data_IF_771659295834
#
_entry.id   IF_771659295834
#
_cell.length_a   1.000
_cell.length_b   1.000
_cell.length_c   1.000
_cell.angle_alpha   90.00
_cell.angle_beta   90.00
_cell.angle_gamma   90.00
#
_symmetry.space_group_name_H-M   'P 1'
#
loop_
_entity.id
_entity.type
_entity.pdbx_description
1 polymer ?
#
# COMPACT_ATOMS: atom_id res chain seq x y z
N UNK A 1 -80.37 2.89 -9.58
CA UNK A 1 -78.73 2.04 -8.68
C UNK A 1 -77.75 1.58 -9.32
N UNK A 2 -76.76 2.82 -9.21
CA UNK A 2 -75.65 2.62 -10.34
C UNK A 2 -75.05 1.99 -9.59
N UNK A 3 -74.22 0.88 -10.31
CA UNK A 3 -72.81 -0.04 -10.14
C UNK A 3 -72.00 1.31 -10.62
N UNK A 4 -71.26 1.25 -9.68
CA UNK A 4 -69.53 2.25 -10.08
C UNK A 4 -68.26 0.70 -10.07
N UNK A 5 -67.78 1.10 -11.52
CA UNK A 5 -66.69 0.39 -12.06
C UNK A 5 -65.78 0.86 -10.89
N UNK A 6 -64.71 0.12 -10.90
CA UNK A 6 -63.43 -0.37 -10.23
C UNK A 6 -62.33 -0.17 -11.19
N UNK A 7 -61.16 1.32 -10.87
CA UNK A 7 -60.24 0.90 -11.90
C UNK A 7 -59.58 -0.58 -11.79
N UNK A 8 -59.07 -1.08 -13.03
CA UNK A 8 -57.77 -1.96 -13.06
C UNK A 8 -56.10 -1.03 -12.78
N UNK A 9 -56.53 -2.07 -11.99
CA UNK A 9 -54.72 -2.20 -11.49
C UNK A 9 -53.66 -2.94 -12.83
N UNK A 10 -53.04 -1.46 -13.20
CA UNK A 10 -52.14 -1.76 -13.83
C UNK A 10 -50.69 -2.39 -13.36
N UNK A 11 -50.40 -3.30 -13.60
CA UNK A 11 -49.10 -4.36 -13.17
C UNK A 11 -47.71 -3.68 -13.54
N UNK A 12 -46.91 -3.21 -12.37
CA UNK A 12 -45.75 -2.70 -12.60
C UNK A 12 -44.74 -3.27 -13.70
N UNK A 13 -43.90 -2.43 -14.69
CA UNK A 13 -43.32 -3.16 -16.12
C UNK A 13 -42.22 -4.45 -15.46
N UNK A 14 -41.96 -5.03 -15.67
CA UNK A 14 -40.76 -6.52 -15.64
C UNK A 14 -39.96 -5.07 -16.19
N UNK A 15 -38.96 -4.90 -15.38
CA UNK A 15 -37.86 -4.21 -15.23
C UNK A 15 -36.67 -4.90 -15.77
N UNK A 16 -36.24 -4.94 -17.48
CA UNK A 16 -35.48 -5.59 -18.12
C UNK A 16 -33.99 -5.66 -17.14
N UNK A 17 -33.18 -6.42 -16.46
CA UNK A 17 -32.26 -6.53 -15.93
C UNK A 17 -31.14 -6.63 -16.80
N UNK A 18 -31.20 -6.51 -18.13
CA UNK A 18 -30.00 -6.46 -19.12
C UNK A 18 -30.00 -4.71 -19.73
N UNK A 19 -30.78 -3.95 -19.30
CA UNK A 19 -30.33 -2.39 -19.47
C UNK A 19 -29.23 -1.79 -19.33
N UNK A 20 -27.96 -1.50 -19.64
CA UNK A 20 -26.83 -0.38 -20.15
C UNK A 20 -25.62 -1.16 -18.89
N UNK A 21 -25.21 -1.93 -19.30
CA UNK A 21 -24.00 -1.98 -19.27
C UNK A 21 -22.96 -0.96 -20.03
N UNK A 22 -22.50 -0.17 -19.24
CA UNK A 22 -21.36 0.74 -20.22
C UNK A 22 -20.66 0.40 -21.04
N UNK A 23 -20.27 0.97 -22.68
CA UNK A 23 -19.51 0.35 -23.02
C UNK A 23 -18.20 0.54 -22.53
N UNK A 24 -17.12 0.03 -22.18
CA UNK A 24 -15.97 0.54 -21.94
C UNK A 24 -15.46 1.63 -22.74
N UNK A 25 -14.53 2.80 -22.75
CA UNK A 25 -14.20 4.01 -23.26
C UNK A 25 -12.80 3.35 -23.12
N UNK A 26 -11.61 4.20 -23.77
CA UNK A 26 -10.60 3.96 -23.73
C UNK A 26 -9.87 5.58 -22.40
N UNK A 27 -8.93 4.49 -21.68
CA UNK A 27 -7.95 5.49 -20.86
C UNK A 27 -7.39 6.41 -21.83
N UNK A 28 -7.52 7.80 -21.30
CA UNK A 28 -6.32 8.51 -22.06
C UNK A 28 -5.48 8.83 -20.90
N UNK A 29 -4.41 7.88 -21.27
CA UNK A 29 -2.54 8.63 -19.89
C UNK A 29 -1.92 9.54 -20.75
N UNK A 30 -2.33 10.51 -21.59
CA UNK A 30 -2.23 12.19 -21.65
C UNK A 30 -2.85 13.18 -20.63
N UNK A 31 -4.24 12.27 -20.53
CA UNK A 31 -4.70 13.32 -18.95
C UNK A 31 -3.69 12.88 -17.91
N UNK A 32 -2.98 14.72 -17.52
CA UNK A 32 -2.66 14.81 -16.64
C UNK A 32 -2.95 14.15 -15.13
N UNK A 33 -2.81 13.95 -13.99
CA UNK A 33 -3.36 13.57 -13.02
C UNK A 33 -3.14 15.03 -11.82
N UNK A 34 -3.89 14.98 -11.26
CA UNK A 34 -4.02 16.19 -10.30
C UNK A 34 -3.29 17.08 -9.84
N UNK A 35 -2.09 16.55 -9.70
CA UNK A 35 -0.72 16.86 -9.83
C UNK A 35 0.03 17.73 -10.37
N UNK A 36 0.28 17.52 -11.75
CA UNK A 36 0.29 17.98 -12.93
C UNK A 36 1.29 16.87 -13.66
N UNK A 37 1.45 15.76 -12.96
CA UNK A 37 2.71 14.90 -13.64
C UNK A 37 1.73 13.79 -14.34
N UNK A 38 2.59 12.95 -14.99
CA UNK A 38 2.49 12.03 -16.12
C UNK A 38 1.69 10.61 -15.93
N UNK A 39 1.35 10.10 -15.91
CA UNK A 39 0.14 8.69 -15.43
C UNK A 39 1.09 7.76 -15.74
N UNK A 40 1.09 6.47 -15.74
CA UNK A 40 1.49 5.33 -16.27
C UNK A 40 0.90 4.37 -16.03
N UNK A 41 0.87 2.79 -15.71
CA UNK A 41 0.20 1.82 -15.84
C UNK A 41 1.04 0.60 -15.22
N UNK A 42 0.19 -0.13 -13.93
CA UNK A 42 0.96 -0.75 -13.24
C UNK A 42 1.75 -2.19 -14.52
N UNK A 43 2.45 -2.75 -13.21
CA UNK A 43 2.80 -4.15 -13.64
C UNK A 43 2.02 -5.52 -13.78
N UNK A 44 1.16 -5.07 -12.83
CA UNK A 44 -0.53 -6.29 -13.36
C UNK A 44 -0.91 -5.64 -14.58
N UNK A 45 -1.27 -4.80 -15.44
CA UNK A 45 -1.72 -4.14 -16.69
C UNK A 45 -0.67 -4.60 -17.47
N UNK A 46 1.03 -4.61 -17.24
CA UNK A 46 1.84 -4.45 -18.64
C UNK A 46 1.33 -6.41 -18.70
N UNK A 47 1.99 -7.15 -17.03
CA UNK A 47 1.33 -8.59 -17.46
C UNK A 47 -0.17 -9.30 -18.10
N UNK A 48 -0.64 -8.35 -17.77
CA UNK A 48 -2.41 -8.74 -18.71
C UNK A 48 -2.21 -8.40 -19.72
N UNK A 49 -1.71 -7.05 -20.82
CA UNK A 49 -1.31 -7.10 -21.73
C UNK A 49 0.05 -7.84 -22.63
N UNK A 50 0.72 -8.73 -21.60
CA UNK A 50 1.46 -10.03 -22.33
C UNK A 50 0.78 -11.17 -22.55
N UNK A 51 -0.26 -11.14 -21.69
CA UNK A 51 -0.81 -12.81 -21.49
C UNK A 51 -1.88 -12.35 -22.11
N UNK A 52 -2.23 -11.73 -22.77
CA UNK A 52 -3.51 -11.08 -24.02
C UNK A 52 -2.89 -11.16 -25.34
N UNK A 53 -2.04 -10.66 -25.61
CA UNK A 53 -0.69 -10.85 -26.58
C UNK A 53 -0.23 -12.05 -27.40
N UNK A 54 0.32 -13.14 -25.64
CA UNK A 54 0.66 -14.42 -25.54
C UNK A 54 -0.38 -15.45 -26.31
N UNK A 55 -1.42 -15.47 -25.65
CA UNK A 55 -2.81 -16.00 -26.10
C UNK A 55 -3.57 -15.37 -27.50
N UNK A 56 -2.88 -14.41 -28.08
CA UNK A 56 -3.64 -14.09 -29.58
C UNK A 56 -2.68 -14.82 -30.25
N UNK A 57 -1.03 -15.11 -29.66
CA UNK A 57 -0.35 -15.21 -30.79
C UNK A 57 -0.29 -16.95 -30.77
N UNK A 58 -0.76 -17.66 -30.02
CA UNK A 58 -1.16 -19.16 -29.80
C UNK A 58 -2.25 -19.27 -30.46
N UNK A 59 -3.12 -18.58 -30.70
CA UNK A 59 -4.44 -19.08 -31.39
C UNK A 59 -3.89 -18.66 -33.11
N UNK A 60 -3.55 -17.35 -33.35
CA UNK A 60 -3.12 -16.79 -34.72
C UNK A 60 -1.92 -17.46 -35.36
N UNK A 61 -0.84 -17.68 -34.55
CA UNK A 61 0.35 -17.45 -34.81
C UNK A 61 1.17 -16.16 -35.18
N UNK A 62 0.64 -14.99 -34.96
CA UNK A 62 1.19 -13.55 -35.13
C UNK A 62 0.93 -12.92 -33.77
N UNK A 63 1.74 -12.37 -33.22
CA UNK A 63 1.66 -11.63 -32.25
C UNK A 63 1.43 -10.09 -32.79
N UNK A 64 0.42 -9.32 -31.82
CA UNK A 64 -0.42 -8.05 -32.19
C UNK A 64 0.73 -7.14 -31.86
N UNK A 65 0.73 -5.92 -32.21
CA UNK A 65 1.64 -4.84 -32.18
C UNK A 65 1.03 -4.44 -30.68
N UNK A 66 0.07 -4.31 -30.46
CA UNK A 66 -0.89 -3.81 -29.03
C UNK A 66 -1.75 -4.22 -28.73
N UNK A 67 -2.56 -4.40 -27.51
CA UNK A 67 -3.55 -4.78 -27.18
C UNK A 67 -4.44 -4.01 -26.58
N UNK A 68 -5.78 -3.89 -26.04
CA UNK A 68 -6.58 -3.02 -25.18
C UNK A 68 -6.50 -4.30 -23.93
N UNK A 69 -6.59 -3.90 -23.49
CA UNK A 69 -6.39 -4.04 -21.10
C UNK A 69 -7.91 -3.65 -20.78
N UNK A 70 -8.81 -4.47 -20.09
CA UNK A 70 -9.89 -3.72 -19.88
C UNK A 70 -9.18 -3.58 -18.05
N UNK A 71 -9.65 -2.43 -17.64
CA UNK A 71 -9.20 -1.91 -16.41
C UNK A 71 -10.60 -1.93 -15.45
N UNK A 72 -9.54 -2.74 -13.74
CA UNK A 72 -10.48 -3.15 -12.63
C UNK A 72 -11.97 -2.15 -12.74
N UNK A 73 -11.82 -1.11 -13.19
CA UNK A 73 -13.38 -0.07 -12.87
C UNK A 73 -14.18 -1.09 -13.93
N UNK A 74 -14.05 -1.66 -14.73
CA UNK A 74 -14.81 -2.11 -15.79
C UNK A 74 -15.53 -0.68 -16.80
N UNK A 75 -15.21 -0.09 -16.80
CA UNK A 75 -15.56 0.88 -17.61
C UNK A 75 -15.06 1.44 -18.90
N UNK A 76 -13.07 1.10 -17.94
CA UNK A 76 -12.25 1.69 -19.04
C UNK A 76 -11.40 0.51 -19.48
N UNK A 77 -10.62 1.05 -20.76
CA UNK A 77 -9.47 -0.62 -21.00
C UNK A 77 -8.37 0.42 -22.02
N UNK A 78 -7.39 0.03 -21.47
CA UNK A 78 -5.87 1.08 -21.85
C UNK A 78 -5.14 0.26 -22.87
N UNK A 79 -4.83 0.93 -23.43
CA UNK A 79 -3.97 0.56 -24.91
C UNK A 79 -2.45 0.42 -24.24
N UNK A 80 -1.95 -1.03 -24.74
CA UNK A 80 -0.82 -1.51 -24.53
C UNK A 80 0.15 -1.65 -25.79
N UNK A 81 1.12 -1.17 -26.35
CA UNK A 81 1.59 -1.68 -26.86
C UNK A 81 2.91 -3.20 -26.46
N UNK A 82 2.85 -3.89 -27.31
CA UNK A 82 3.94 -5.05 -27.09
C UNK A 82 4.89 -5.46 -27.84
N UNK A 83 5.72 -5.86 -27.21
CA UNK A 83 6.98 -5.73 -27.36
C UNK A 83 7.27 -7.06 -28.02
N UNK A 84 8.23 -7.24 -28.79
CA UNK A 84 8.78 -8.72 -29.77
C UNK A 84 9.95 -9.36 -28.41
N UNK A 85 9.41 -10.78 -28.31
CA UNK A 85 10.30 -11.53 -27.30
C UNK A 85 10.59 -12.75 -28.36
N UNK A 86 11.72 -13.27 -28.19
CA UNK A 86 12.06 -14.71 -28.38
C UNK A 86 11.22 -16.09 -27.82
N UNK A 87 10.96 -16.44 -28.93
CA UNK A 87 9.79 -17.79 -28.65
C UNK A 87 10.48 -18.97 -28.24
N UNK A 88 9.78 -19.70 -27.16
CA UNK A 88 10.00 -20.83 -26.67
C UNK A 88 9.29 -22.12 -26.80
N UNK A 89 10.17 -23.69 -27.34
CA UNK A 89 9.38 -24.42 -27.32
C UNK A 89 8.28 -24.50 -26.79
N UNK A 90 7.06 -25.06 -27.06
CA UNK A 90 5.84 -25.35 -26.57
C UNK A 90 5.35 -24.16 -25.81
N UNK A 91 5.82 -22.99 -25.51
CA UNK A 91 5.13 -21.93 -24.90
C UNK A 91 5.13 -20.77 -25.99
N UNK A 92 3.75 -20.05 -26.11
CA UNK A 92 3.23 -18.44 -26.60
C UNK A 92 4.31 -17.40 -25.54
N UNK A 93 5.32 -16.49 -26.30
CA UNK A 93 5.47 -15.81 -25.54
C UNK A 93 5.27 -14.49 -25.88
N UNK A 94 4.87 -13.28 -25.11
CA UNK A 94 4.83 -12.21 -25.16
C UNK A 94 5.69 -11.10 -24.02
N UNK A 95 5.76 -9.46 -24.21
CA UNK A 95 6.37 -8.99 -23.70
C UNK A 95 5.59 -7.50 -23.65
N UNK A 96 5.91 -6.12 -22.93
CA UNK A 96 5.59 -5.07 -22.58
C UNK A 96 6.55 -4.37 -22.10
N UNK A 97 6.81 -3.72 -22.22
CA UNK A 97 8.08 -2.47 -21.14
C UNK A 97 6.75 -1.60 -20.75
N UNK A 98 6.99 -1.54 -19.53
CA UNK A 98 6.54 -1.05 -18.44
C UNK A 98 6.56 0.77 -18.12
N UNK A 99 5.67 1.93 -18.59
CA UNK A 99 5.67 2.62 -18.20
C UNK A 99 4.76 3.04 -17.28
N UNK A 100 5.65 3.97 -15.97
CA UNK A 100 5.48 4.20 -14.91
C UNK A 100 4.91 5.62 -14.65
N UNK A 101 5.00 6.10 -15.98
CA UNK A 101 4.71 7.85 -15.81
C UNK A 101 6.23 8.38 -15.06
N UNK A 102 5.39 9.34 -14.41
CA UNK A 102 6.38 10.36 -13.59
C UNK A 102 6.41 10.03 -12.55
N UNK A 103 5.94 8.34 -12.08
CA UNK A 103 6.49 8.15 -10.60
C UNK A 103 7.70 7.87 -10.31
N UNK A 104 8.31 7.87 -9.39
CA UNK A 104 9.58 7.24 -8.61
C UNK A 104 9.44 5.92 -8.47
N UNK A 105 8.55 4.96 -9.77
CA UNK A 105 8.84 3.33 -9.76
C UNK A 105 9.83 3.36 -10.11
N UNK A 106 10.33 2.42 -9.11
CA UNK A 106 11.72 1.19 -9.44
C UNK A 106 11.90 0.13 -10.67
N UNK A 107 10.17 -0.36 -11.21
CA UNK A 107 9.99 -1.18 -12.35
C UNK A 107 9.71 0.15 -13.28
N UNK A 108 10.12 1.03 -13.51
CA UNK A 108 9.48 2.10 -14.79
C UNK A 108 10.63 1.21 -15.43
N UNK A 109 10.50 1.00 -17.05
CA UNK A 109 11.06 0.87 -18.25
C UNK A 109 11.43 -0.56 -17.60
N UNK A 110 10.95 -1.49 -17.01
CA UNK A 110 10.98 -2.80 -16.65
C UNK A 110 10.29 -4.08 -18.04
N UNK A 111 10.99 -4.55 -18.56
CA UNK A 111 10.35 -5.67 -19.05
C UNK A 111 9.82 -6.89 -18.56
N UNK A 112 8.37 -6.68 -18.97
CA UNK A 112 7.51 -8.05 -17.99
C UNK A 112 7.37 -8.71 -19.35
N UNK A 113 7.83 -9.77 -18.98
CA UNK A 113 7.50 -11.30 -20.14
C UNK A 113 6.11 -11.85 -19.35
N UNK A 114 5.27 -12.56 -20.45
CA UNK A 114 4.55 -13.65 -20.09
C UNK A 114 5.03 -14.34 -21.12
N UNK A 115 5.12 -15.98 -20.23
CA UNK A 115 4.89 -17.24 -20.94
C UNK A 115 3.67 -18.11 -20.49
N UNK A 116 2.77 -18.25 -22.00
CA UNK A 116 1.60 -19.13 -21.91
C UNK A 116 1.62 -20.24 -22.76
N UNK A 117 0.62 -21.87 -21.97
CA UNK A 117 0.76 -22.62 -22.56
C UNK A 117 -0.51 -23.18 -22.39
N UNK A 118 -1.12 -24.19 -23.29
CA UNK A 118 -2.33 -25.06 -22.33
C UNK A 118 -2.06 -26.00 -21.58
N UNK A 119 -2.53 -26.08 -20.75
CA UNK A 119 -2.53 -27.53 -19.76
C UNK A 119 -3.71 -28.41 -19.44
N UNK A 120 -3.48 -29.07 -18.93
CA UNK A 120 -5.00 -30.39 -19.02
C UNK A 120 -5.53 -30.19 -17.24
N UNK A 121 -5.26 -28.86 -16.83
CA UNK A 121 -6.10 -29.32 -15.51
C UNK A 121 -6.96 -28.59 -15.45
N UNK A 122 -7.88 -27.68 -16.27
CA UNK A 122 -8.93 -27.46 -17.13
C UNK A 122 -9.09 -25.69 -15.90
N UNK A 123 -7.82 -25.36 -15.55
CA UNK A 123 -7.49 -24.12 -14.55
C UNK A 123 -6.24 -23.35 -15.29
N UNK A 124 -6.71 -22.40 -14.82
CA UNK A 124 -5.56 -20.51 -15.03
C UNK A 124 -4.95 -21.00 -13.68
N UNK A 125 -3.15 -21.11 -13.93
CA UNK A 125 -2.25 -21.67 -13.38
C UNK A 125 -1.13 -20.72 -13.29
N UNK A 126 -0.48 -19.59 -12.06
CA UNK A 126 0.37 -18.70 -12.35
C UNK A 126 1.21 -19.39 -11.54
N UNK A 127 2.29 -19.07 -12.85
CA UNK A 127 3.81 -19.76 -12.41
C UNK A 127 4.80 -18.31 -12.25
N UNK A 128 6.05 -18.61 -11.36
CA UNK A 128 6.90 -17.91 -11.39
C UNK A 128 7.62 -17.95 -12.60
N UNK A 129 7.80 -16.94 -13.16
CA UNK A 129 8.71 -16.36 -14.10
C UNK A 129 10.12 -16.08 -13.49
N UNK A 130 11.72 -15.88 -14.21
CA UNK A 130 12.84 -14.68 -13.61
C UNK A 130 12.39 -13.55 -13.54
N UNK A 131 12.82 -13.18 -12.19
CA UNK A 131 12.73 -12.01 -11.78
C UNK A 131 11.59 -11.48 -10.91
N UNK A 132 10.45 -12.44 -11.39
CA UNK A 132 9.10 -12.02 -10.15
C UNK A 132 9.72 -13.20 -8.68
N UNK A 133 8.91 -12.19 -7.91
CA UNK A 133 9.59 -12.96 -6.04
C UNK A 133 8.80 -14.01 -5.99
N UNK A 134 8.79 -14.64 -4.83
CA UNK A 134 8.05 -15.72 -4.07
C UNK A 134 8.17 -15.40 -2.66
N UNK A 135 6.82 -15.14 -2.40
CA UNK A 135 5.98 -14.44 -0.78
C UNK A 135 6.70 -15.97 0.17
N UNK A 136 7.58 -15.01 1.04
CA UNK A 136 8.59 -16.64 1.68
C UNK A 136 7.70 -16.41 3.22
N UNK A 137 7.32 -15.03 3.83
CA UNK A 137 6.44 -14.65 5.24
C UNK A 137 4.70 -14.47 5.07
N UNK A 138 4.13 -14.88 6.37
CA UNK A 138 3.38 -14.58 6.40
C UNK A 138 2.31 -12.81 6.60
N UNK A 139 1.28 -12.67 6.54
CA UNK A 139 1.37 -11.32 6.34
C UNK A 139 0.32 -10.65 5.18
N UNK A 140 1.10 -11.12 3.89
CA UNK A 140 0.72 -11.17 2.60
C UNK A 140 -0.40 -11.68 2.53
N UNK A 141 -1.22 -11.20 1.65
CA UNK A 141 -2.61 -11.56 1.09
C UNK A 141 -2.64 -12.86 0.17
N UNK A 142 -0.67 -13.18 0.41
CA UNK A 142 -0.35 -14.47 -0.90
C UNK A 142 0.21 -15.62 -0.05
N UNK A 143 -0.04 -16.91 0.17
CA UNK A 143 0.60 -17.66 0.45
C UNK A 143 1.84 -18.21 0.33
N UNK A 144 2.34 -18.15 1.60
CA UNK A 144 4.05 -18.61 1.75
C UNK A 144 3.80 -19.45 0.28
N UNK A 145 5.55 -19.41 -0.34
CA UNK A 145 5.97 -20.05 -1.77
C UNK A 145 5.11 -19.75 -2.82
N UNK A 146 3.35 -18.98 -2.81
CA UNK A 146 3.22 -18.03 -4.36
C UNK A 146 4.01 -16.97 -4.70
N UNK A 147 3.99 -17.51 -6.21
CA UNK A 147 4.07 -16.15 -7.07
C UNK A 147 4.12 -15.12 -6.39
N UNK A 148 5.24 -13.67 -6.41
CA UNK A 148 4.11 -12.20 -6.09
C UNK A 148 3.34 -11.83 -7.17
N UNK A 149 1.88 -12.55 -7.01
CA UNK A 149 1.33 -11.95 -8.43
C UNK A 149 0.20 -11.92 -7.05
N UNK A 150 -0.45 -10.49 -7.38
CA UNK A 150 -1.12 -10.13 -6.53
C UNK A 150 -2.33 -10.50 -6.93
N UNK A 151 -3.81 -10.45 -6.04
CA UNK A 151 -4.99 -10.53 -7.20
C UNK A 151 -5.79 -10.01 -7.78
N UNK A 152 -5.96 -8.99 -8.01
CA UNK A 152 -6.39 -7.95 -9.43
C UNK A 152 -5.42 -8.36 -10.44
N UNK A 153 -4.23 -7.79 -10.37
CA UNK A 153 -3.67 -9.05 -11.84
C UNK A 153 -3.75 -10.36 -12.05
N UNK A 154 -4.22 -11.20 -11.15
CA UNK A 154 -4.57 -12.23 -11.57
C UNK A 154 -5.95 -12.40 -12.01
N UNK A 155 -6.49 -11.62 -11.41
CA UNK A 155 -8.27 -11.16 -12.02
C UNK A 155 -8.43 -10.99 -13.27
N UNK A 156 -7.34 -10.08 -13.55
CA UNK A 156 -7.15 -9.03 -14.88
C UNK A 156 -6.13 -9.79 -16.08
N UNK A 157 -5.67 -10.86 -15.66
CA UNK A 157 -4.91 -11.77 -16.79
C UNK A 157 -6.35 -13.02 -17.29
N UNK A 158 -6.89 -13.10 -15.94
CA UNK A 158 -8.25 -14.18 -16.08
C UNK A 158 -8.96 -13.52 -16.99
N UNK A 159 -9.66 -12.08 -16.98
CA UNK A 159 -10.41 -11.57 -17.90
C UNK A 159 -10.04 -11.46 -19.10
N UNK A 160 -8.36 -11.17 -19.67
CA UNK A 160 -8.23 -11.20 -20.56
C UNK A 160 -8.28 -12.43 -21.83
N UNK A 161 -7.92 -13.53 -20.52
CA UNK A 161 -8.00 -14.47 -21.46
C UNK A 161 -9.44 -14.97 -22.09
N UNK A 162 -10.28 -14.81 -21.10
CA UNK A 162 -11.93 -14.69 -21.58
C UNK A 162 -12.04 -14.06 -22.67
N UNK A 163 -11.78 -12.73 -22.82
CA UNK A 163 -12.29 -11.79 -23.96
C UNK A 163 -11.42 -12.16 -24.59
N UNK A 164 -10.33 -12.99 -24.96
CA UNK A 164 -9.56 -13.19 -26.49
C UNK A 164 -10.10 -14.67 -26.92
N UNK A 165 -10.90 -15.22 -25.91
CA UNK A 165 -11.63 -16.87 -25.89
C UNK A 165 -12.89 -16.81 -26.60
N UNK A 166 -13.54 -15.69 -26.28
CA UNK A 166 -15.26 -15.47 -25.83
C UNK A 166 -16.01 -16.59 -25.15
N UNK A 167 -15.39 -16.74 -23.95
CA UNK A 167 -15.77 -17.58 -22.87
C UNK A 167 -15.09 -17.94 -21.73
N UNK A 168 -15.69 -18.48 -20.57
CA UNK A 168 -15.42 -18.66 -19.77
C UNK A 168 -14.07 -19.42 -19.67
N UNK A 169 -12.82 -18.94 -18.70
CA UNK A 169 -11.73 -19.31 -18.72
C UNK A 169 -11.82 -20.78 -17.83
N UNK A 170 -13.00 -20.67 -16.86
CA UNK A 170 -12.88 -21.91 -16.34
C UNK A 170 -13.06 -23.40 -16.60
N UNK A 171 -13.27 -23.11 -18.09
CA UNK A 171 -13.64 -24.68 -18.97
C UNK A 171 -12.14 -24.80 -19.51
N UNK A 172 -10.77 -23.73 -19.34
CA UNK A 172 -9.90 -24.28 -20.92
C UNK A 172 -8.76 -23.50 -19.25
N UNK A 173 -7.72 -24.79 -19.01
CA UNK A 173 -6.67 -25.11 -18.58
C UNK A 173 -5.25 -24.49 -19.03
N UNK A 174 -5.07 -22.96 -18.69
CA UNK A 174 -3.16 -22.53 -18.96
C UNK A 174 -2.07 -22.40 -17.91
N UNK A 175 -1.09 -22.49 -17.86
CA UNK A 175 -0.28 -22.23 -17.50
C UNK A 175 0.21 -20.68 -17.62
N UNK A 176 0.41 -19.70 -16.89
CA UNK A 176 0.51 -18.48 -17.13
C UNK A 176 2.08 -17.85 -16.27
N UNK A 177 2.94 -18.21 -17.11
CA UNK A 177 4.33 -17.46 -16.42
C UNK A 177 4.58 -16.32 -16.64
N UNK A 178 5.24 -15.72 -15.64
CA UNK A 178 5.25 -14.25 -15.65
C UNK A 178 6.59 -13.71 -15.21
N UNK A 179 7.25 -13.15 -15.96
CA UNK A 179 9.08 -12.82 -15.74
C UNK A 179 8.71 -11.59 -15.82
N UNK A 180 9.91 -11.04 -15.41
CA UNK A 180 10.44 -9.28 -15.37
C UNK A 180 12.03 -9.52 -15.84
N UNK A 181 12.85 -9.20 -16.69
CA UNK A 181 14.16 -8.38 -16.95
C UNK A 181 14.84 -8.22 -15.99
N UNK A 182 15.95 -8.37 -15.50
CA UNK A 182 16.46 -7.81 -14.31
C UNK A 182 15.72 -7.71 -12.74
N UNK A 183 14.37 -8.36 -12.89
CA UNK A 183 13.76 -8.09 -11.44
C UNK A 183 14.25 -8.84 -10.35
N UNK A 184 14.99 -9.23 -10.15
CA UNK A 184 15.73 -9.55 -8.98
C UNK A 184 16.49 -8.19 -8.41
N UNK A 185 17.37 -7.13 -9.52
CA UNK A 185 18.46 -6.54 -8.85
C UNK A 185 17.42 -5.16 -8.61
N UNK A 186 16.40 -5.00 -9.34
CA UNK A 186 15.12 -3.86 -9.44
C UNK A 186 14.56 -4.39 -7.71
N UNK A 187 13.92 -5.33 -7.66
CA UNK A 187 13.39 -5.53 -6.14
C UNK A 187 14.17 -5.09 -5.49
N UNK A 188 15.66 -5.53 -4.91
CA UNK A 188 16.60 -4.67 -4.11
C UNK A 188 16.57 -3.75 -4.07
N UNK A 189 15.94 -2.38 -4.72
CA UNK A 189 15.62 -1.04 -4.61
C UNK A 189 13.92 -0.77 -3.97
N UNK A 190 13.43 -1.84 -4.05
CA UNK A 190 11.77 -1.81 -3.63
C UNK A 190 11.54 -2.15 -2.30
N UNK A 191 10.43 -2.52 -1.76
CA UNK A 191 10.23 -2.73 -0.36
C UNK A 191 10.37 -4.16 -0.46
N UNK A 192 10.25 -4.85 -1.67
CA UNK A 192 9.76 -6.26 -1.44
C UNK A 192 10.57 -7.19 -0.49
N UNK A 193 12.25 -6.84 -0.27
CA UNK A 193 13.09 -7.44 0.98
C UNK A 193 11.87 -7.66 2.08
N UNK A 194 11.83 -6.19 2.14
CA UNK A 194 10.96 -6.06 3.59
C UNK A 194 9.60 -6.51 4.10
N UNK A 195 9.04 -7.47 3.05
CA UNK A 195 7.53 -8.06 2.82
C UNK A 195 7.96 -9.36 3.07
N UNK A 196 9.31 -9.79 2.94
CA UNK A 196 9.47 -10.89 2.81
C UNK A 196 9.32 -11.67 1.37
N UNK A 197 9.40 -10.77 0.56
CA UNK A 197 8.94 -11.10 -1.03
C UNK A 197 10.26 -11.54 -1.30
N UNK A 198 11.28 -12.13 -2.09
CA UNK A 198 12.67 -12.60 -2.68
C UNK A 198 12.47 -13.13 -3.88
N UNK A 199 13.93 -12.40 -4.22
CA UNK A 199 13.77 -13.35 -6.09
C UNK A 199 13.69 -12.66 -7.27
N UNK A 200 12.79 -11.22 -6.73
CA UNK A 200 11.96 -9.91 -7.78
C UNK A 200 10.71 -9.86 -7.40
N UNK A 201 10.75 -8.57 -8.26
CA UNK A 201 9.67 -7.80 -8.46
C UNK A 201 8.31 -8.52 -7.93
N UNK A 202 7.02 -7.65 -7.38
CA UNK A 202 5.95 -8.31 -7.68
C UNK A 202 5.06 -7.73 -8.90
N UNK A 203 4.06 -8.36 -8.80
CA UNK A 203 3.06 -8.31 -10.33
C UNK A 203 2.28 -7.68 -8.92
N UNK A 204 1.83 -6.23 -9.04
CA UNK A 204 0.93 -5.61 -8.58
C UNK A 204 -0.07 -4.42 -9.30
N UNK A 205 -1.10 -3.97 -8.91
CA UNK A 205 -1.94 -3.06 -9.54
C UNK A 205 -3.05 -3.07 -8.76
N UNK A 206 -3.79 -2.16 -8.28
CA UNK A 206 -5.14 -2.04 -8.20
C UNK A 206 -6.03 -1.63 -8.98
N UNK A 207 -5.83 -0.24 -10.10
CA UNK A 207 -6.00 0.46 -10.48
C UNK A 207 -6.44 0.17 -12.34
N UNK A 208 -5.46 -0.80 -12.42
CA UNK A 208 -4.02 -1.06 -13.63
C UNK A 208 -3.48 0.37 -14.10
N UNK A 209 -3.47 1.68 -13.15
CA UNK A 209 -2.95 2.94 -13.44
C UNK A 209 -1.98 3.39 -12.04
N UNK A 210 -1.01 4.27 -12.86
CA UNK A 210 -0.13 4.56 -11.99
C UNK A 210 -0.78 6.39 -11.73
N UNK A 211 -0.97 6.29 -10.60
CA UNK A 211 -1.28 7.59 -10.20
C UNK A 211 0.45 8.17 -9.41
N UNK A 212 0.96 8.98 -9.70
CA UNK A 212 2.54 9.41 -9.41
C UNK A 212 2.46 10.16 -8.28
N UNK A 213 3.17 9.70 -7.68
CA UNK A 213 2.98 10.40 -5.86
C UNK A 213 1.74 10.56 -5.31
N UNK A 214 0.83 9.20 -5.87
CA UNK A 214 -0.65 9.25 -4.88
C UNK A 214 -0.26 8.98 -3.64
N UNK A 215 -1.47 10.12 -2.92
CA UNK A 215 -1.40 9.60 -0.81
C UNK A 215 -2.05 8.24 -1.05
N UNK A 216 -2.75 8.12 -1.64
CA UNK A 216 -3.66 6.96 -1.66
C UNK A 216 -3.09 5.46 -1.61
N UNK A 217 -1.94 5.61 -2.33
CA UNK A 217 -0.65 4.44 -2.88
C UNK A 217 0.02 4.18 -1.85
N UNK A 218 0.36 5.24 -1.12
CA UNK A 218 1.35 5.62 0.00
C UNK A 218 0.52 5.20 1.43
N UNK A 219 -0.77 5.41 1.38
CA UNK A 219 -1.54 4.74 2.62
C UNK A 219 -2.27 2.99 2.38
N UNK A 220 -2.05 2.84 1.21
CA UNK A 220 -2.26 1.66 1.29
C UNK A 220 -0.68 0.51 1.13
N UNK A 221 -0.12 0.98 1.02
CA UNK A 221 1.68 0.64 0.97
C UNK A 221 1.71 0.18 3.14
N UNK A 222 1.05 1.44 4.08
CA UNK A 222 1.10 1.20 5.31
C UNK A 222 0.47 0.45 5.44
N UNK A 223 -0.92 0.34 5.08
CA UNK A 223 -1.57 -0.70 5.52
C UNK A 223 -1.01 -2.27 5.16
N UNK A 224 -0.24 -2.46 4.01
CA UNK A 224 0.67 -3.48 3.96
C UNK A 224 1.79 -3.86 5.08
N UNK A 225 2.44 -2.93 5.44
CA UNK A 225 3.49 -2.89 6.38
C UNK A 225 3.18 -3.42 7.56
N UNK A 226 1.80 -2.91 7.85
CA UNK A 226 1.32 -3.06 9.61
C UNK A 226 0.84 -4.74 9.33
N UNK A 227 0.61 -4.74 8.57
CA UNK A 227 0.00 -6.65 8.23
C UNK A 227 1.09 -7.09 7.79
N UNK A 228 2.45 -6.87 7.59
CA UNK A 228 3.65 -7.65 7.52
C UNK A 228 4.34 -7.74 8.82
N UNK A 229 4.49 -6.43 9.18
CA UNK A 229 4.99 -6.35 10.72
C UNK A 229 4.36 -7.46 12.02
N UNK A 230 2.79 -7.51 11.71
CA UNK A 230 2.14 -8.59 12.87
C UNK A 230 1.92 -9.71 12.09
N UNK A 231 2.23 -9.88 10.88
CA UNK A 231 1.66 -11.51 10.56
C UNK A 231 2.65 -12.65 11.17
N UNK A 232 3.84 -12.41 11.93
CA UNK A 232 4.09 -13.07 12.53
C UNK A 232 4.09 -12.86 14.44
N UNK A 233 2.80 -12.77 14.61
CA UNK A 233 2.60 -12.14 15.90
C UNK A 233 3.50 -11.93 16.48
N UNK A 234 4.30 -10.84 16.19
CA UNK A 234 5.26 -10.41 17.47
C UNK A 234 4.62 -10.21 18.68
N UNK A 235 5.67 -10.32 19.93
CA UNK A 235 5.46 -9.07 20.91
C UNK A 235 5.42 -7.80 21.10
N UNK A 236 5.70 -7.12 19.87
CA UNK A 236 5.87 -5.72 19.76
C UNK A 236 6.10 -5.34 18.77
N UNK A 237 5.81 -4.01 17.98
CA UNK A 237 6.00 -3.47 16.73
C UNK A 237 6.24 -1.84 17.19
N UNK A 238 7.06 -1.05 16.07
CA UNK A 238 7.16 0.29 16.08
C UNK A 238 6.27 0.91 14.95
N UNK A 239 6.13 2.44 15.47
CA UNK A 239 5.01 3.10 14.36
C UNK A 239 5.76 4.30 14.30
N UNK A 240 6.91 4.66 13.33
CA UNK A 240 7.36 5.89 13.17
C UNK A 240 7.02 6.79 12.26
N UNK A 241 7.09 7.78 12.23
CA UNK A 241 6.62 9.05 11.04
C UNK A 241 7.33 9.08 9.69
N UNK A 242 9.08 8.72 10.09
CA UNK A 242 9.99 8.66 9.16
C UNK A 242 11.85 7.91 9.52
N UNK A 243 12.47 8.31 8.22
CA UNK A 243 13.80 7.55 8.86
C UNK A 243 14.60 7.27 9.92
N UNK A 244 14.53 8.68 10.83
CA UNK A 244 14.92 9.17 12.25
C UNK A 244 14.41 7.91 12.94
N UNK A 245 13.12 7.68 12.91
CA UNK A 245 12.57 6.85 13.93
C UNK A 245 12.76 5.64 13.68
N UNK A 246 13.13 5.39 12.44
CA UNK A 246 13.45 3.98 11.80
C UNK A 246 14.92 3.79 12.23
N UNK A 247 15.94 4.04 12.47
CA UNK A 247 16.85 4.50 12.72
C UNK A 247 16.97 4.19 14.55
N UNK A 248 16.52 5.77 15.27
CA UNK A 248 16.20 5.19 16.85
C UNK A 248 15.85 4.07 16.89
N UNK A 249 14.32 3.73 16.77
CA UNK A 249 14.25 1.70 17.25
C UNK A 249 15.09 0.73 16.56
N UNK A 250 15.49 0.77 15.36
CA UNK A 250 17.13 0.09 15.47
C UNK A 250 17.84 0.13 16.29
N UNK A 251 18.53 1.14 16.64
CA UNK A 251 19.23 0.98 17.65
C UNK A 251 19.01 1.06 19.29
N UNK A 252 18.28 1.49 19.33
CA UNK A 252 17.36 1.31 20.73
C UNK A 252 16.59 0.22 21.41
N UNK A 253 15.89 0.02 20.13
CA UNK A 253 15.00 -1.26 20.55
C UNK A 253 15.56 -2.72 20.25
N UNK A 254 16.26 -2.44 19.16
CA UNK A 254 17.06 -3.64 18.68
C UNK A 254 16.15 -4.47 17.67
N UNK A 255 15.37 -4.05 17.32
CA UNK A 255 14.14 -4.69 16.63
C UNK A 255 14.32 -4.93 15.21
N UNK A 256 13.57 -5.69 14.81
CA UNK A 256 13.93 -6.22 13.06
C UNK A 256 13.21 -5.16 12.50
N UNK A 257 13.69 -5.02 11.01
CA UNK A 257 13.11 -3.82 10.32
C UNK A 257 11.95 -4.11 9.96
N UNK A 258 11.39 -5.53 9.35
CA UNK A 258 9.78 -5.54 9.40
C UNK A 258 8.83 -5.22 10.52
N UNK A 259 9.42 -5.23 11.60
CA UNK A 259 8.47 -4.75 12.93
C UNK A 259 8.46 -3.29 12.83
N UNK A 260 9.16 -2.06 12.10
CA UNK A 260 9.15 -0.98 12.27
C UNK A 260 8.65 -0.54 11.49
N UNK A 261 7.21 0.16 11.11
CA UNK A 261 6.11 0.57 9.90
C UNK A 261 6.63 2.38 9.82
N UNK A 262 6.98 2.09 9.35
CA UNK A 262 6.86 4.35 8.74
C UNK A 262 5.42 4.68 8.38
N UNK A 263 4.85 5.57 9.17
CA UNK A 263 3.31 5.71 9.30
C UNK A 263 3.22 7.47 8.40
N UNK A 264 4.70 8.13 8.62
CA UNK A 264 4.32 9.37 7.56
C UNK A 264 3.59 10.18 8.44
N UNK A 265 2.97 11.40 8.35
CA UNK A 265 1.89 12.11 8.73
C UNK A 265 0.70 11.24 9.02
N UNK A 266 0.77 9.94 9.01
CA UNK A 266 -1.16 9.41 8.63
C UNK A 266 -0.94 8.28 10.04
N UNK A 267 -0.57 9.09 11.12
CA UNK A 267 -0.81 8.28 12.34
C UNK A 267 -2.05 7.75 12.64
N UNK A 268 -3.44 8.34 12.68
CA UNK A 268 -4.40 7.82 12.66
C UNK A 268 -4.32 6.51 11.73
N UNK A 269 -4.67 6.78 10.35
CA UNK A 269 -4.49 5.51 9.40
C UNK A 269 -3.79 4.43 10.29
N UNK A 270 -2.44 4.53 10.49
CA UNK A 270 -1.68 3.47 10.93
C UNK A 270 -2.21 2.87 12.07
N UNK A 271 -2.85 3.65 12.85
CA UNK A 271 -3.47 2.68 14.04
C UNK A 271 -4.95 2.19 14.13
N UNK A 272 -5.30 2.73 12.59
CA UNK A 272 -6.65 2.18 12.35
C UNK A 272 -6.01 0.56 11.84
N UNK A 273 -5.39 0.45 10.73
CA UNK A 273 -4.57 -0.46 10.19
C UNK A 273 -4.37 -1.79 11.66
N UNK A 274 -3.62 -1.23 12.38
CA UNK A 274 -3.18 -2.13 13.60
C UNK A 274 -4.47 -2.88 14.28
N UNK A 275 -5.38 -2.12 14.23
CA UNK A 275 -6.30 -2.61 14.74
C UNK A 275 -7.28 -3.44 14.07
N UNK A 276 -7.52 -3.24 12.92
CA UNK A 276 -8.40 -4.24 11.44
C UNK A 276 -7.42 -5.16 11.96
N UNK A 277 -5.91 -4.57 11.18
CA UNK A 277 -4.97 -6.41 11.39
C UNK A 277 -4.80 -7.13 12.58
N UNK A 278 -5.18 -6.84 13.62
CA UNK A 278 -5.29 -8.02 15.02
C UNK A 278 -6.26 -7.89 15.29
N UNK A 279 -7.18 -7.33 14.35
CA UNK A 279 -8.93 -8.17 14.53
C UNK A 279 -9.20 -9.33 13.36
N UNK A 280 -8.56 -9.36 12.62
CA UNK A 280 -8.31 -9.98 11.41
C UNK A 280 -7.31 -11.58 12.07
N UNK A 281 -6.52 -11.24 12.55
CA UNK A 281 -5.36 -12.26 12.93
C UNK A 281 -6.37 -12.79 14.09
N UNK A 282 -7.22 -12.21 14.71
CA UNK A 282 -7.55 -13.10 15.90
C UNK A 282 -6.22 -12.66 17.20
N UNK A 283 -6.08 -11.62 17.47
CA UNK A 283 -4.67 -11.79 18.00
C UNK A 283 -4.54 -10.15 18.92
N UNK A 284 -3.86 -10.03 20.13
CA UNK A 284 -3.50 -8.88 20.69
C UNK A 284 -1.97 -8.50 21.18
N UNK A 285 -1.57 -7.66 20.20
CA UNK A 285 -0.55 -7.48 20.30
C UNK A 285 -0.04 -6.77 22.14
N UNK A 286 1.16 -7.25 22.50
CA UNK A 286 1.30 -7.02 24.09
C UNK A 286 1.92 -5.72 23.91
N UNK A 287 2.67 -5.05 22.85
CA UNK A 287 3.39 -3.62 23.13
C UNK A 287 3.44 -2.67 21.61
N UNK A 288 2.72 -1.75 21.84
CA UNK A 288 3.03 -0.69 20.69
C UNK A 288 3.72 -0.02 20.72
N UNK A 289 5.33 0.46 19.94
CA UNK A 289 6.03 1.42 20.62
C UNK A 289 5.56 2.48 19.53
N UNK A 290 5.57 4.11 19.69
CA UNK A 290 5.04 5.33 18.81
C UNK A 290 6.63 5.74 19.30
N UNK A 291 7.18 6.07 18.35
CA UNK A 291 8.64 6.37 18.35
C UNK A 291 9.11 7.81 17.05
N UNK A 292 8.87 9.03 17.70
CA UNK A 292 9.19 9.92 16.90
C UNK A 292 9.60 11.25 17.41
N UNK A 293 9.91 12.32 16.47
CA UNK A 293 10.32 13.85 17.17
C UNK A 293 8.99 14.38 17.31
N UNK A 294 9.10 15.13 18.92
CA UNK A 294 7.89 15.61 19.34
C UNK A 294 6.86 16.93 18.10
N UNK A 295 7.54 17.56 17.23
CA UNK A 295 7.04 17.81 16.27
C UNK A 295 5.83 16.97 15.32
N UNK A 296 5.81 16.27 15.49
CA UNK A 296 4.42 15.33 15.05
C UNK A 296 4.40 14.64 15.57
N UNK A 297 4.36 14.20 16.63
CA UNK A 297 3.94 13.30 18.08
C UNK A 297 3.11 14.36 18.97
N UNK A 298 3.54 15.27 19.19
CA UNK A 298 2.76 15.58 20.39
C UNK A 298 1.07 16.20 19.82
N UNK A 299 1.50 16.88 18.54
CA UNK A 299 -0.26 16.81 17.82
C UNK A 299 -1.19 15.44 17.62
N UNK A 300 -0.83 14.65 18.24
CA UNK A 300 -1.87 13.83 18.85
C UNK A 300 -2.65 13.65 20.32
N UNK A 301 -1.69 14.38 21.18
CA UNK A 301 -2.61 14.74 22.33
C UNK A 301 -3.89 15.46 22.10
N UNK A 302 -4.23 16.57 21.14
CA UNK A 302 -5.03 17.01 20.73
C UNK A 302 -5.72 16.05 19.77
N UNK A 303 -5.54 15.04 19.49
CA UNK A 303 -6.70 14.75 18.60
C UNK A 303 -6.16 14.64 17.03
N UNK A 304 -5.25 14.96 16.11
CA UNK A 304 -5.02 15.22 15.18
C UNK A 304 -4.00 14.76 14.92
N UNK A 305 -4.90 13.51 14.06
CA UNK A 305 -4.51 12.42 13.52
C UNK A 305 -3.64 12.48 12.27
N UNK A 306 -3.60 13.23 11.48
CA UNK A 306 -2.92 13.84 10.22
C UNK A 306 -1.93 14.78 10.61
N UNK A 307 -0.58 14.62 10.84
CA UNK A 307 0.17 15.44 11.71
C UNK A 307 1.10 16.28 10.42
N UNK A 308 0.40 16.46 9.68
CA UNK A 308 0.92 17.03 8.58
C UNK A 308 0.97 18.78 8.84
N UNK A 309 2.27 19.49 8.69
CA UNK A 309 2.53 20.69 9.33
C UNK A 309 1.47 21.69 8.71
N UNK A 310 0.90 21.73 6.91
CA UNK A 310 0.33 22.55 6.69
C UNK A 310 -1.26 22.34 6.73
N UNK A 311 -1.65 21.41 8.11
CA UNK A 311 -3.21 20.28 7.68
C UNK A 311 -3.53 20.99 9.08
N UNK A 312 -2.44 20.84 10.26
CA UNK A 312 -2.68 21.03 11.98
C UNK A 312 -1.72 22.56 12.18
N UNK A 313 -2.40 22.20 13.47
CA UNK A 313 -1.96 23.38 14.42
C UNK A 313 -0.34 23.11 14.73
N UNK A 314 0.17 23.93 15.23
CA UNK A 314 1.54 23.70 16.16
C UNK A 314 1.95 22.68 16.76
N UNK A 315 3.16 22.05 17.03
CA UNK A 315 3.32 20.85 18.01
C UNK A 315 3.33 21.74 19.86
N UNK A 316 3.89 22.85 19.27
CA UNK A 316 4.18 23.80 20.47
C UNK A 316 2.86 24.11 21.31
N UNK A 317 1.66 23.99 20.49
CA UNK A 317 0.30 24.50 21.08
C UNK A 317 0.06 22.96 21.90
N UNK A 318 0.06 21.94 21.22
CA UNK A 318 -0.31 20.43 22.10
C UNK A 318 0.57 20.46 23.14
N UNK A 319 1.80 21.09 23.26
CA UNK A 319 2.95 21.07 24.64
C UNK A 319 2.57 22.16 25.84
N UNK A 320 1.77 23.21 25.68
CA UNK A 320 1.53 24.19 26.34
C UNK A 320 1.09 23.21 27.80
N UNK A 321 -0.32 22.90 27.43
CA UNK A 321 -0.59 21.91 28.66
C UNK A 321 -0.06 21.17 29.55
N UNK A 322 1.05 20.34 29.10
CA UNK A 322 1.54 19.29 29.60
C UNK A 322 2.57 20.39 30.44
N UNK A 323 3.22 21.76 29.91
CA UNK A 323 4.37 22.26 30.25
C UNK A 323 3.94 23.53 31.46
N UNK A 324 2.56 23.43 31.27
CA UNK A 324 1.65 23.87 32.69
C UNK A 324 1.50 23.47 33.67
N UNK A 325 1.07 21.85 33.35
CA UNK A 325 0.68 20.98 34.33
C UNK A 325 2.20 20.16 35.34
N UNK A 326 3.01 19.72 34.62
CA UNK A 326 4.37 19.10 34.53
C UNK A 326 5.90 20.11 35.04
N UNK A 327 5.59 21.06 34.01
CA UNK A 327 7.09 21.82 34.19
C UNK A 327 7.08 23.73 33.73
N UNK A 328 6.15 23.94 34.56
CA UNK A 328 5.50 25.89 34.80
C UNK A 328 6.48 26.48 34.54
N UNK A 329 8.26 26.26 34.49
CA UNK A 329 9.40 26.72 34.09
C UNK A 329 9.28 26.78 33.15
N UNK A 330 8.76 25.70 32.24
CA UNK A 330 9.17 25.99 30.77
C UNK A 330 8.48 26.26 29.95
N UNK A 331 7.20 27.00 30.58
CA UNK A 331 6.12 27.55 29.73
C UNK A 331 6.49 28.83 28.91
N UNK A 332 7.27 29.70 29.48
CA UNK A 332 7.73 30.75 28.32
C UNK A 332 8.65 30.44 27.43
N UNK A 333 9.47 29.33 28.05
CA UNK A 333 10.73 29.17 26.90
C UNK A 333 9.93 28.62 25.75
N UNK A 334 8.97 27.66 25.93
CA UNK A 334 8.11 26.95 24.90
C UNK A 334 7.34 27.99 23.83
N UNK A 335 6.38 28.97 24.36
CA UNK A 335 5.68 30.12 23.89
C UNK A 335 6.80 31.26 23.24
N UNK A 336 8.00 30.83 23.81
CA UNK A 336 9.07 31.76 22.53
C UNK A 336 9.82 30.74 21.62
N UNK A 337 9.32 29.54 21.52
CA UNK A 337 9.97 28.91 20.75
C UNK A 337 8.81 28.76 18.91
N UNK A 338 9.58 29.15 18.61
CA UNK A 338 9.14 28.92 17.00
C UNK A 338 9.03 27.38 16.82
N UNK A 339 9.29 26.43 17.15
CA UNK A 339 9.29 25.12 16.98
C UNK A 339 9.65 24.20 17.82
N UNK A 340 9.59 23.04 17.73
CA UNK A 340 9.56 22.04 19.21
C UNK A 340 10.89 21.81 18.85
N UNK A 341 11.75 21.81 17.64
CA UNK A 341 13.23 21.85 17.86
C UNK A 341 14.19 22.73 19.07
N UNK A 342 13.76 23.93 18.16
CA UNK A 342 14.25 25.65 18.90
C UNK A 342 13.97 25.18 20.91
N UNK A 343 13.10 24.55 21.15
CA UNK A 343 12.42 24.69 22.55
C UNK A 343 13.57 23.47 23.09
N UNK A 344 13.74 21.88 22.15
CA UNK A 344 15.07 21.27 22.88
C UNK A 344 16.00 22.30 23.14
N UNK A 345 16.68 22.50 22.03
CA UNK A 345 18.18 23.40 21.85
C UNK A 345 18.25 24.27 22.89
N UNK A 346 17.20 25.01 23.66
CA UNK A 346 17.40 26.16 24.31
C UNK A 346 17.06 25.54 26.06
N UNK A 347 16.30 24.55 25.93
CA UNK A 347 16.04 23.58 27.52
C UNK A 347 17.16 22.44 27.94
N UNK A 348 18.04 22.09 26.49
CA UNK A 348 18.88 21.33 27.24
C UNK A 348 19.89 21.25 28.19
N UNK A 349 20.07 20.15 28.66
CA UNK A 349 20.55 20.14 30.32
C UNK A 349 19.97 20.99 31.62
N UNK A 350 18.09 21.46 31.15
CA UNK A 350 18.20 21.54 32.40
C UNK A 350 17.30 20.78 33.04
N UNK A 351 16.91 20.62 34.87
CA UNK A 351 16.74 19.87 35.38
C UNK A 351 15.02 18.97 35.01
N UNK A 352 14.39 20.48 34.88
CA UNK A 352 13.00 19.95 34.71
C UNK A 352 12.29 19.46 33.02
N UNK A 353 13.32 19.22 32.39
CA UNK A 353 13.23 19.16 31.38
C UNK A 353 12.90 17.33 30.67
N UNK A 354 13.36 16.82 31.53
CA UNK A 354 13.15 15.09 31.88
C UNK A 354 11.44 14.71 32.16
N UNK A 355 11.23 15.15 33.41
CA UNK A 355 9.87 14.66 33.20
C UNK A 355 8.76 15.65 32.67
N UNK A 356 8.87 17.08 31.92
CA UNK A 356 8.27 17.05 31.45
C UNK A 356 8.19 16.30 29.98
N UNK A 357 8.85 15.86 29.25
CA UNK A 357 8.80 14.90 28.15
C UNK A 357 8.30 13.28 28.71
N UNK A 358 8.74 13.05 29.68
CA UNK A 358 8.45 11.84 30.37
C UNK A 358 6.82 11.78 30.28
N UNK A 359 6.14 13.08 30.93
CA UNK A 359 4.98 13.80 30.67
C UNK A 359 4.10 13.80 29.52
N UNK A 360 4.79 14.33 28.54
CA UNK A 360 4.81 14.57 27.25
C UNK A 360 4.24 12.90 26.54
N UNK A 361 5.51 12.15 26.62
CA UNK A 361 5.48 10.29 26.14
C UNK A 361 3.73 9.87 27.48
N UNK A 362 4.05 9.91 27.83
CA UNK A 362 2.55 9.91 29.12
C UNK A 362 1.09 10.09 28.35
N UNK A 363 1.33 11.38 27.73
CA UNK A 363 0.06 12.17 27.29
C UNK A 363 -0.50 11.61 25.90
N UNK A 364 0.64 11.41 25.08
CA UNK A 364 0.76 10.97 23.69
C UNK A 364 0.05 9.34 24.35
N UNK A 365 0.92 8.62 24.49
CA UNK A 365 0.36 7.08 24.94
C UNK A 365 -1.22 7.05 25.08
N UNK A 366 -1.43 7.91 26.16
CA UNK A 366 -3.23 8.12 26.73
C UNK A 366 -3.99 8.48 25.48
N UNK A 367 -3.59 9.42 24.64
CA UNK A 367 -4.81 9.67 23.07
C UNK A 367 -4.37 8.64 22.33
N UNK A 368 -3.10 7.79 21.86
CA UNK A 368 -2.78 6.72 21.31
C UNK A 368 -4.19 5.75 21.60
N UNK A 369 -4.34 5.33 23.14
CA UNK A 369 -5.41 3.88 24.09
C UNK A 369 -6.61 4.53 24.04
N UNK A 370 -6.83 5.61 23.51
CA UNK A 370 -8.32 5.97 23.19
C UNK A 370 -8.27 5.95 21.84
N UNK A 371 -7.67 5.25 20.85
CA UNK A 371 -7.96 5.01 19.68
C UNK A 371 -7.81 3.55 18.75
N UNK A 372 -6.63 2.62 19.55
CA UNK A 372 -6.09 1.75 18.87
C UNK A 372 -6.74 0.67 19.50
N UNK A 373 -7.38 -0.22 18.83
CA UNK A 373 -7.81 -1.80 19.98
C UNK A 373 -6.98 -2.36 19.31
N UNK A 374 -6.59 -3.77 20.74
CA UNK A 374 -6.05 -5.13 20.35
C UNK A 374 -4.75 -5.04 21.07
N UNK A 375 -4.25 -4.06 21.00
CA UNK A 375 -2.83 -3.48 21.56
C UNK A 375 -3.16 -3.56 23.63
N UNK A 376 -2.02 -4.16 24.00
CA UNK A 376 -1.90 -4.46 25.68
C UNK A 376 -1.59 -3.54 26.43
N UNK A 377 -0.39 -2.93 26.02
CA UNK A 377 0.39 -1.54 26.05
C UNK A 377 0.78 -1.10 25.25
N UNK A 378 1.30 0.89 25.72
CA UNK A 378 1.62 1.64 24.18
C UNK A 378 2.59 2.38 24.98
N UNK A 379 4.08 2.29 24.48
CA UNK A 379 5.02 3.15 24.67
C UNK A 379 5.18 4.35 23.84
N UNK A 380 5.39 5.23 24.24
CA UNK A 380 6.16 6.57 23.26
C UNK A 380 7.56 6.73 23.43
N UNK A 381 8.25 7.18 22.38
CA UNK A 381 9.67 7.67 23.50
C UNK A 381 9.83 8.85 22.02
N UNK A 382 10.37 10.00 22.30
CA UNK A 382 10.58 10.97 21.79
C UNK A 382 11.78 11.37 21.83
N UNK A 383 12.52 11.65 20.66
CA UNK A 383 14.10 11.79 20.38
C UNK A 383 13.99 13.21 19.85
N UNK A 384 15.15 14.05 19.67
CA UNK A 384 15.56 15.18 18.91
C UNK A 384 15.63 15.30 17.80
N UNK A 385 16.45 15.84 16.85
CA UNK A 385 16.88 15.59 15.31
C UNK A 385 17.75 15.23 15.38
N UNK A 386 19.18 15.02 16.81
CA UNK A 386 20.47 14.99 16.59
C UNK A 386 20.03 12.97 17.14
N UNK A 387 18.99 12.73 17.54
CA UNK A 387 18.82 11.28 17.85
C UNK A 387 18.62 10.71 18.98
N UNK A 388 19.24 12.00 20.32
CA UNK A 388 19.11 11.44 21.50
C UNK A 388 17.73 11.31 22.42
N UNK A 389 17.20 10.79 23.06
CA UNK A 389 16.19 10.42 23.70
C UNK A 389 16.01 11.27 24.40
N UNK A 390 14.31 11.91 24.60
CA UNK A 390 14.20 13.44 25.40
C UNK A 390 13.61 12.75 27.16
N UNK A 391 12.76 11.73 26.82
CA UNK A 391 12.00 11.38 27.97
C UNK A 391 13.10 10.41 28.24
N UNK A 392 12.60 9.80 29.96
CA UNK A 392 13.38 8.70 30.95
C UNK A 392 13.59 7.12 30.24
N UNK A 393 14.58 6.92 30.71
CA UNK A 393 14.43 5.22 29.66
C UNK A 393 13.45 4.74 30.57
N UNK A 394 13.26 3.65 30.09
CA UNK A 394 11.88 2.93 30.46
C UNK A 394 12.66 2.08 31.33
#
# INVERSE_FOLDING_TARGET
MSAKELPSQDSPAACDPLADTPTPRPFDLSTLASNGLRRGFTTGTSATAATKAALTLLLTGSLPESVDVSLPDGLHYLRVPITETPQEPGWACASVIKDGGDDPDQTHRARITVRLRRNDSGKVVFLRGEGVGVVTQPGLRLAIGEPAINAVPRQMMRQALEEVLETDSQDLGFDVEVGCENGESIALRTFNPRLGIHGGISILGTTGIVEPKSLASFMASIAVYVRVALGERPSEIVLSPGNLGQRFARGHLALPIKQIVQMSNFAGFSLDCVSETLEELHHALPLLWIVGHPGKLAKLIDGVWDTHSHRSAGAVEALLPVAEAHAPLLVDFLRDSNSTESFIERTGGRADVLPFWSATEAAIARAVEGRVRGVQEIRVRLFGMDGTALGAAA
#
